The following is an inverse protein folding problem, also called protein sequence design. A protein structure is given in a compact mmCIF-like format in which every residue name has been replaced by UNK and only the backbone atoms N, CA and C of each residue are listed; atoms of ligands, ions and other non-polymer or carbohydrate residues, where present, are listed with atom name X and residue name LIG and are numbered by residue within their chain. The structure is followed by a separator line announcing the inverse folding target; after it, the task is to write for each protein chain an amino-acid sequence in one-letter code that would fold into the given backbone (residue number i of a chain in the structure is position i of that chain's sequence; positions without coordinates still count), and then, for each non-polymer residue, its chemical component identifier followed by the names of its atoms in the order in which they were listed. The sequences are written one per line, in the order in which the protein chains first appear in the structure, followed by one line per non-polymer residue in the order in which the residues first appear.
data_IF_199295499015
#
_entry.id   IF_199295499015
#
_cell.length_a   1.000
_cell.length_b   1.000
_cell.length_c   1.000
_cell.angle_alpha   90.00
_cell.angle_beta   90.00
_cell.angle_gamma   90.00
#
_symmetry.space_group_name_H-M   'P 1'
#
loop_
_entity.id
_entity.type
_entity.pdbx_description
1 polymer ?
#
# COMPACT_ATOMS: atom_id res chain seq x y z
N UNK A 1 0.77 -31.45 -24.86
CA UNK A 1 1.40 -30.28 -24.09
C UNK A 1 2.34 -29.95 -24.17
N UNK A 2 2.27 -28.65 -24.66
CA UNK A 2 3.62 -27.88 -25.09
C UNK A 2 4.45 -28.25 -23.55
N UNK A 3 5.67 -28.54 -23.65
CA UNK A 3 6.58 -28.07 -22.18
C UNK A 3 6.98 -26.86 -22.23
N UNK A 4 6.56 -25.66 -21.91
CA UNK A 4 6.69 -24.38 -21.38
C UNK A 4 8.18 -24.26 -21.06
N UNK A 5 9.07 -24.42 -21.83
CA UNK A 5 10.76 -24.26 -21.16
C UNK A 5 10.87 -22.73 -20.43
N UNK A 6 10.07 -22.68 -19.48
CA UNK A 6 10.36 -21.47 -18.18
C UNK A 6 11.93 -21.45 -17.62
N UNK A 7 12.72 -20.68 -18.20
CA UNK A 7 13.83 -20.24 -17.54
C UNK A 7 13.86 -19.40 -16.46
N UNK A 8 14.11 -19.79 -15.60
CA UNK A 8 13.94 -18.40 -13.90
C UNK A 8 16.11 -18.44 -13.91
N UNK A 9 16.15 -17.32 -14.63
CA UNK A 9 17.66 -16.66 -13.93
C UNK A 9 17.43 -15.96 -12.57
N UNK A 10 18.95 -16.22 -11.59
CA UNK A 10 19.05 -15.67 -11.05
C UNK A 10 19.92 -14.33 -10.73
N UNK A 11 19.49 -13.28 -10.03
CA UNK A 11 20.63 -12.39 -10.01
C UNK A 11 21.19 -12.12 -8.71
N UNK A 12 22.68 -11.94 -8.33
CA UNK A 12 23.50 -11.76 -7.11
C UNK A 12 23.36 -10.11 -6.87
N UNK A 13 23.21 -9.54 -7.82
CA UNK A 13 23.43 -7.85 -7.54
C UNK A 13 22.62 -6.94 -8.39
N UNK A 14 22.24 -5.72 -7.76
CA UNK A 14 21.74 -4.77 -9.24
C UNK A 14 22.49 -4.53 -10.41
N UNK A 15 23.27 -4.83 -10.21
CA UNK A 15 23.97 -4.74 -11.93
C UNK A 15 23.74 -6.51 -13.06
N UNK A 16 23.46 -7.09 -12.46
CA UNK A 16 23.19 -8.25 -13.10
C UNK A 16 21.67 -7.99 -13.19
N UNK A 17 20.96 -7.43 -12.30
CA UNK A 17 19.24 -7.17 -13.03
C UNK A 17 18.95 -6.16 -14.11
N UNK A 18 20.50 -5.27 -13.85
CA UNK A 18 20.61 -4.02 -14.93
C UNK A 18 20.42 -4.58 -16.13
N UNK A 19 21.69 -5.74 -16.09
CA UNK A 19 21.96 -6.43 -17.54
C UNK A 19 21.29 -7.16 -18.71
N UNK A 20 20.17 -7.85 -17.53
CA UNK A 20 19.16 -8.60 -17.50
C UNK A 20 17.89 -7.79 -18.13
N UNK A 21 17.82 -6.79 -17.39
CA UNK A 21 16.39 -5.64 -18.04
C UNK A 21 16.88 -5.03 -18.96
N UNK A 22 18.02 -5.05 -19.73
CA UNK A 22 18.43 -4.10 -20.92
C UNK A 22 18.69 -5.89 -22.02
N UNK A 23 18.67 -7.00 -21.68
CA UNK A 23 19.27 -7.36 -22.41
C UNK A 23 18.27 -8.75 -23.19
N UNK A 24 16.73 -8.83 -22.09
CA UNK A 24 15.74 -9.96 -21.64
C UNK A 24 14.70 -8.86 -22.06
N UNK A 25 13.53 -9.30 -23.45
CA UNK A 25 12.45 -8.72 -23.50
C UNK A 25 11.52 -9.22 -22.29
N UNK A 26 10.78 -8.66 -22.03
CA UNK A 26 9.17 -9.18 -20.98
C UNK A 26 9.60 -9.93 -19.96
N UNK A 27 10.74 -9.37 -19.53
CA UNK A 27 11.28 -10.10 -18.10
C UNK A 27 10.29 -10.29 -16.80
N UNK A 28 9.89 -10.93 -16.53
CA UNK A 28 9.06 -11.28 -15.27
C UNK A 28 10.07 -11.26 -14.02
N UNK A 29 9.74 -10.25 -13.23
CA UNK A 29 10.63 -9.98 -12.15
C UNK A 29 10.29 -11.10 -10.93
N UNK A 30 10.70 -11.70 -10.51
CA UNK A 30 10.24 -12.59 -8.96
C UNK A 30 10.69 -12.28 -7.84
N UNK A 31 10.03 -12.33 -7.15
CA UNK A 31 10.13 -12.10 -5.32
C UNK A 31 10.13 -12.98 -4.74
N UNK A 32 9.03 -12.91 -3.70
CA UNK A 32 8.42 -14.08 -2.70
C UNK A 32 8.02 -15.30 -3.61
N UNK A 33 7.42 -14.73 -4.38
CA UNK A 33 6.28 -16.13 -5.65
C UNK A 33 4.93 -16.10 -5.02
N UNK A 34 4.31 -15.22 -3.89
CA UNK A 34 2.97 -15.92 -3.39
C UNK A 34 1.96 -15.59 -4.07
N UNK A 35 2.64 -14.74 -4.85
CA UNK A 35 0.91 -13.59 -6.05
C UNK A 35 0.73 -14.28 -7.09
N UNK A 36 1.94 -14.61 -7.65
CA UNK A 36 1.73 -15.35 -9.16
C UNK A 36 1.24 -16.61 -9.46
N UNK A 37 0.06 -16.85 -10.47
CA UNK A 37 -0.42 -18.00 -10.12
C UNK A 37 0.40 -19.05 -11.67
N UNK A 38 1.14 -18.08 -12.12
CA UNK A 38 2.25 -18.91 -13.78
C UNK A 38 3.41 -18.07 -13.61
N UNK A 39 4.92 -18.76 -14.13
CA UNK A 39 6.19 -18.32 -14.48
C UNK A 39 6.27 -18.14 -16.34
N UNK A 40 6.70 -16.83 -16.49
CA UNK A 40 6.64 -16.74 -17.62
C UNK A 40 7.92 -17.14 -18.29
N UNK A 41 7.94 -16.98 -19.53
CA UNK A 41 9.37 -17.89 -20.32
C UNK A 41 10.37 -17.16 -19.71
N UNK A 42 10.78 -16.29 -19.55
CA UNK A 42 11.96 -15.54 -18.86
C UNK A 42 11.70 -15.09 -17.44
N UNK A 43 11.84 -15.32 -16.71
CA UNK A 43 11.79 -14.89 -15.01
C UNK A 43 13.09 -14.59 -14.52
N UNK A 44 13.68 -13.71 -13.43
CA UNK A 44 14.46 -13.15 -12.76
C UNK A 44 13.96 -13.60 -11.54
N UNK A 45 14.83 -14.02 -10.24
CA UNK A 45 14.53 -13.82 -9.03
C UNK A 45 15.53 -12.73 -8.50
N UNK A 46 15.49 -11.79 -7.77
CA UNK A 46 15.68 -10.84 -6.88
C UNK A 46 15.78 -11.23 -5.65
N UNK A 47 15.28 -11.94 -5.35
CA UNK A 47 14.85 -12.25 -3.48
C UNK A 47 16.22 -11.68 -2.91
N UNK A 48 17.37 -12.45 -3.11
CA UNK A 48 18.65 -12.67 -2.61
C UNK A 48 19.75 -11.58 -2.90
N UNK A 49 19.03 -10.76 -3.61
CA UNK A 49 20.27 -9.37 -3.43
C UNK A 49 20.17 -8.59 -2.59
N UNK A 50 21.33 -8.35 -1.79
CA UNK A 50 21.44 -7.93 -0.37
C UNK A 50 20.87 -5.88 -0.49
N UNK A 51 21.21 -5.53 -1.40
CA UNK A 51 20.56 -4.27 -1.08
C UNK A 51 19.74 -3.89 -1.38
N UNK A 52 18.59 -5.06 -2.09
CA UNK A 52 17.26 -5.12 -1.97
C UNK A 52 16.60 -5.58 -1.17
N UNK A 53 17.17 -6.11 0.21
CA UNK A 53 16.93 -7.11 1.70
C UNK A 53 16.95 -5.63 2.54
N UNK A 54 17.57 -4.51 2.29
CA UNK A 54 18.03 -3.72 3.33
C UNK A 54 16.41 -3.31 4.05
N UNK A 55 16.52 -2.90 5.08
CA UNK A 55 15.58 -1.73 6.42
C UNK A 55 16.40 -0.69 7.09
N UNK A 56 16.37 0.55 6.68
CA UNK A 56 16.67 1.47 7.48
C UNK A 56 16.11 2.50 7.57
N UNK A 57 16.01 2.74 8.92
CA UNK A 57 15.41 3.96 9.73
C UNK A 57 15.92 4.99 9.57
N UNK A 58 15.21 6.04 9.87
CA UNK A 58 15.96 7.61 9.71
C UNK A 58 14.98 8.14 10.36
N UNK A 59 15.12 9.27 11.14
CA UNK A 59 14.56 10.35 12.00
C UNK A 59 13.20 10.69 11.38
N UNK A 60 12.91 10.66 10.16
CA UNK A 60 11.18 11.31 9.43
C UNK A 60 10.82 10.03 8.51
N UNK A 61 11.51 9.20 8.20
CA UNK A 61 10.91 7.60 7.41
C UNK A 61 11.75 6.47 7.56
N UNK A 62 11.31 5.57 7.05
CA UNK A 62 11.82 4.00 7.28
C UNK A 62 11.81 3.53 5.34
N UNK A 63 13.10 3.35 4.94
CA UNK A 63 13.42 2.68 3.67
C UNK A 63 13.08 1.13 3.77
N UNK A 64 12.39 0.98 3.34
CA UNK A 64 12.56 -0.73 2.64
C UNK A 64 12.60 -1.50 1.41
N UNK A 65 13.78 -1.75 1.58
CA UNK A 65 14.14 -3.02 0.61
C UNK A 65 12.69 -3.46 0.00
N UNK A 66 12.76 -3.83 -1.07
CA UNK A 66 11.64 -4.62 -2.26
C UNK A 66 11.52 -6.09 -1.69
N UNK A 67 12.58 -6.83 -1.73
CA UNK A 67 12.82 -7.94 -1.01
C UNK A 67 13.15 -8.38 0.94
N UNK A 68 12.37 -7.44 1.46
CA UNK A 68 12.19 -7.20 2.81
C UNK A 68 11.01 -7.95 2.97
N UNK A 69 10.81 -9.39 3.69
CA UNK A 69 9.68 -10.01 3.32
C UNK A 69 8.16 -9.46 4.75
N UNK A 70 7.69 -9.50 4.39
CA UNK A 70 6.12 -9.29 5.43
C UNK A 70 6.56 -9.58 6.95
N UNK A 71 7.12 -10.86 7.04
CA UNK A 71 7.77 -11.30 8.72
C UNK A 71 8.76 -10.37 9.39
N UNK A 72 9.78 -10.05 8.64
CA UNK A 72 10.73 -8.96 8.93
C UNK A 72 10.34 -7.62 9.06
N UNK A 73 9.36 -7.04 8.23
CA UNK A 73 8.55 -5.74 8.54
C UNK A 73 7.71 -6.13 10.18
N UNK A 74 6.63 -6.77 10.24
CA UNK A 74 6.50 -7.18 11.33
C UNK A 74 7.12 -7.21 12.65
N UNK A 75 8.34 -7.71 12.33
CA UNK A 75 9.39 -7.88 13.25
C UNK A 75 10.06 -6.98 14.10
N UNK A 76 9.50 -5.59 13.48
CA UNK A 76 10.01 -4.40 13.55
C UNK A 76 8.74 -4.28 14.98
N UNK A 77 9.03 -3.61 15.86
CA UNK A 77 8.51 -2.94 16.95
C UNK A 77 7.26 -1.84 16.92
N UNK A 78 6.00 -2.63 16.98
CA UNK A 78 4.62 -1.70 16.49
C UNK A 78 4.97 0.24 16.10
N UNK A 79 5.86 0.42 17.75
CA UNK A 79 6.10 1.70 18.13
C UNK A 79 7.15 1.88 17.27
N UNK A 80 7.95 1.59 16.17
CA UNK A 80 9.13 1.63 15.44
C UNK A 80 8.25 2.14 14.27
N UNK A 81 7.27 1.59 13.76
CA UNK A 81 6.28 1.88 12.85
C UNK A 81 4.95 2.81 12.81
N UNK A 82 4.20 2.75 11.27
CA UNK A 82 3.44 3.59 11.61
C UNK A 82 2.23 2.26 11.85
N UNK A 83 1.78 2.97 13.27
CA UNK A 83 0.62 1.72 13.16
C UNK A 83 -0.35 1.10 11.96
N UNK A 84 -0.47 1.75 11.51
CA UNK A 84 -1.52 1.46 10.09
C UNK A 84 -1.11 0.63 9.04
N UNK A 85 -0.20 0.52 9.16
CA UNK A 85 0.99 -0.57 8.23
C UNK A 85 1.22 -1.39 9.06
N UNK A 86 1.32 -2.02 10.29
CA UNK A 86 1.57 -2.84 11.52
C UNK A 86 0.54 -3.43 11.62
N UNK A 87 -0.39 -2.92 11.39
CA UNK A 87 -1.86 -3.52 11.52
C UNK A 87 -2.54 -4.20 10.06
N UNK A 88 -1.98 -3.36 9.01
CA UNK A 88 -2.37 -3.57 7.87
C UNK A 88 -1.88 -5.32 7.45
N UNK A 89 -0.65 -5.03 8.34
CA UNK A 89 0.33 -6.51 7.49
C UNK A 89 0.18 -7.49 7.97
N UNK A 90 -0.19 -7.27 9.60
CA UNK A 90 -0.84 -8.61 10.42
C UNK A 90 -2.11 -9.12 10.25
N UNK A 91 -2.60 -8.35 9.47
CA UNK A 91 -4.26 -8.87 8.77
C UNK A 91 -4.04 -9.44 7.34
N UNK A 92 -2.51 -9.60 6.93
CA UNK A 92 -2.36 -10.08 5.68
C UNK A 92 -1.90 -11.62 5.74
N UNK A 93 -2.45 -12.46 4.89
CA UNK A 93 -1.94 -14.10 4.40
C UNK A 93 -1.85 -15.06 5.71
N UNK A 94 -1.13 -15.96 6.05
CA UNK A 94 -0.48 -16.67 7.09
C UNK A 94 0.64 -16.36 7.43
N UNK A 95 1.36 -16.56 8.81
CA UNK A 95 2.26 -16.39 8.70
C UNK A 95 3.87 -17.13 7.63
N UNK A 96 2.87 -18.30 7.14
CA UNK A 96 4.55 -19.20 6.44
C UNK A 96 4.35 -18.60 4.87
N UNK A 97 2.87 -17.87 4.80
CA UNK A 97 2.95 -16.65 3.39
C UNK A 97 4.11 -15.81 3.63
N UNK A 98 3.80 -14.90 4.86
CA UNK A 98 4.41 -13.48 4.84
C UNK A 98 5.86 -14.04 5.42
N UNK A 99 6.50 -15.02 5.77
CA UNK A 99 7.61 -15.53 5.81
C UNK A 99 8.48 -15.40 4.12
N UNK A 100 7.71 -15.33 3.21
CA UNK A 100 7.67 -15.73 1.18
C UNK A 100 7.48 -14.41 0.76
N UNK A 101 6.40 -14.13 1.56
CA UNK A 101 6.03 -12.90 0.48
C UNK A 101 7.01 -11.30 1.11
N UNK A 102 6.97 -10.93 -0.29
CA UNK A 102 8.05 -9.68 0.13
C UNK A 102 7.17 -8.43 -0.58
N UNK A 103 7.59 -7.42 0.48
CA UNK A 103 7.02 -5.99 0.47
C UNK A 103 6.56 -5.35 -0.85
N UNK A 104 8.25 -5.62 -1.88
CA UNK A 104 7.99 -5.53 -3.24
C UNK A 104 7.06 -6.01 -4.29
N UNK A 105 6.82 -7.27 -3.61
CA UNK A 105 5.88 -8.07 -4.52
C UNK A 105 4.92 -7.95 -4.01
N UNK A 106 4.40 -7.70 -3.03
CA UNK A 106 3.17 -7.12 -2.72
C UNK A 106 2.43 -5.46 -3.49
N UNK A 107 3.23 -5.07 -3.14
CA UNK A 107 3.71 -3.32 -4.35
C UNK A 107 3.04 -4.51 -5.67
N UNK A 108 4.16 -4.75 -6.46
CA UNK A 108 3.81 -5.09 -7.84
C UNK A 108 3.02 -6.30 -8.44
N UNK A 109 2.37 -7.03 -7.62
CA UNK A 109 1.54 -7.55 -7.96
C UNK A 109 0.28 -6.50 -8.62
N UNK A 110 0.35 -4.67 -7.80
CA UNK A 110 -0.77 -4.29 -8.38
C UNK A 110 -1.70 -4.49 -8.40
N UNK A 111 -2.32 -5.03 -6.66
CA UNK A 111 -3.67 -5.17 -6.79
C UNK A 111 -4.29 -4.63 -5.39
N UNK A 112 -5.12 -3.37 -5.60
CA UNK A 112 -5.41 -2.80 -4.91
C UNK A 112 -5.97 -3.39 -3.31
N UNK A 113 -6.36 -4.74 -3.56
CA UNK A 113 -7.29 -5.11 -2.83
C UNK A 113 -6.40 -5.66 -1.82
N UNK A 114 -5.32 -5.66 -1.92
CA UNK A 114 -4.00 -5.99 -0.85
C UNK A 114 -3.66 -5.01 0.27
N UNK A 115 -3.68 -5.58 1.43
CA UNK A 115 -4.42 -4.58 3.16
C UNK A 115 -3.06 -3.38 2.84
N UNK A 116 -1.72 -3.63 2.34
CA UNK A 116 -0.94 -2.26 2.67
C UNK A 116 -1.30 -1.50 1.64
N UNK A 117 -2.21 -1.33 0.17
CA UNK A 117 -3.00 -0.19 -0.54
C UNK A 117 -3.18 0.96 0.13
N UNK A 118 -4.49 0.55 1.46
CA UNK A 118 -4.44 1.89 2.02
C UNK A 118 -3.67 2.86 2.56
N UNK A 119 -2.87 1.68 3.65
CA UNK A 119 -1.88 2.76 4.55
C UNK A 119 -1.11 2.88 3.77
N UNK A 120 -0.17 2.70 2.38
CA UNK A 120 0.40 3.60 1.93
C UNK A 120 0.37 4.50 1.04
N UNK A 121 -0.93 4.65 0.74
CA UNK A 121 -1.65 6.09 -0.28
C UNK A 121 -1.72 6.93 1.50
N UNK A 122 -2.43 6.50 2.59
CA UNK A 122 -2.50 7.56 3.40
C UNK A 122 -0.92 8.06 4.05
N UNK A 123 0.13 7.44 3.80
CA UNK A 123 1.38 8.04 4.56
C UNK A 123 1.96 8.69 3.80
N UNK A 124 1.56 8.65 2.28
CA UNK A 124 2.21 9.17 1.19
C UNK A 124 3.55 8.78 1.16
N UNK A 125 3.52 7.41 1.10
CA UNK A 125 4.65 6.17 0.90
C UNK A 125 5.26 7.04 -1.07
N UNK A 126 6.54 6.47 -1.01
CA UNK A 126 7.25 7.04 -2.14
C UNK A 126 8.26 5.58 -2.89
N UNK A 127 7.95 5.48 -3.63
CA UNK A 127 8.77 4.60 -4.57
C UNK A 127 9.93 4.34 -5.08
N UNK A 128 11.10 4.39 -4.87
CA UNK A 128 12.15 4.34 -5.58
C UNK A 128 12.76 3.35 -6.65
N UNK A 129 12.86 3.77 -8.51
CA UNK A 129 12.43 2.89 -9.16
C UNK A 129 14.11 2.89 -9.60
N UNK A 130 14.76 1.97 -10.42
CA UNK A 130 15.77 2.20 -11.09
C UNK A 130 16.25 1.41 -12.15
N UNK A 131 17.20 2.25 -13.31
CA UNK A 131 17.31 1.14 -14.19
C UNK A 131 18.90 1.64 -13.61
N UNK A 132 19.83 0.66 -15.30
CA UNK A 132 21.56 1.19 -15.16
C UNK A 132 21.58 2.70 -15.12
N UNK A 133 20.87 3.93 -15.96
CA UNK A 133 20.96 5.18 -16.04
C UNK A 133 20.07 6.30 -15.02
N UNK A 134 19.27 5.89 -14.83
CA UNK A 134 18.72 6.71 -13.95
C UNK A 134 18.11 5.92 -12.76
N UNK A 135 17.52 6.93 -11.66
CA UNK A 135 16.83 6.52 -10.73
C UNK A 135 15.42 7.53 -10.34
N UNK A 136 14.05 7.34 -10.43
CA UNK A 136 13.38 8.09 -10.35
C UNK A 136 12.46 7.43 -8.83
N UNK A 137 12.11 8.72 -8.10
CA UNK A 137 11.19 9.05 -7.56
C UNK A 137 9.15 8.48 -7.55
N UNK A 138 9.04 7.72 -7.71
CA UNK A 138 7.27 8.19 -7.67
C UNK A 138 6.49 7.94 -6.51
N UNK A 139 5.52 9.19 -5.94
CA UNK A 139 4.85 8.89 -5.15
C UNK A 139 3.38 7.54 -5.45
N UNK A 140 3.44 6.84 -4.36
CA UNK A 140 2.55 5.80 -3.99
C UNK A 140 0.99 6.13 -4.90
N UNK A 141 0.84 7.26 -4.48
CA UNK A 141 -0.70 7.64 -5.40
C UNK A 141 -0.89 8.36 -6.41
N UNK A 142 0.69 7.64 -7.24
CA UNK A 142 0.77 7.49 -8.93
C UNK A 142 1.18 6.45 -9.29
N UNK A 143 0.99 5.66 -8.72
CA UNK A 143 1.62 4.01 -9.01
C UNK A 143 1.11 3.55 -9.55
N UNK A 144 1.11 3.41 -11.12
CA UNK A 144 0.47 2.35 -12.13
C UNK A 144 0.86 1.46 -12.29
N UNK A 145 2.18 0.54 -12.00
CA UNK A 145 3.29 -0.34 -12.21
C UNK A 145 4.30 0.27 -12.43
N UNK A 146 5.20 -0.62 -12.72
CA UNK A 146 6.89 -0.51 -12.51
C UNK A 146 7.37 -0.50 -14.22
N UNK A 147 7.53 1.02 -14.79
CA UNK A 147 8.21 0.96 -16.45
C UNK A 147 8.83 -0.37 -16.48
N UNK A 148 8.75 -0.39 -18.08
CA UNK A 148 9.46 -1.36 -18.88
C UNK A 148 11.22 -1.05 -18.44
N UNK A 149 12.10 -1.70 -18.14
CA UNK A 149 13.36 -1.53 -17.79
C UNK A 149 13.67 -1.13 -16.45
N UNK A 150 12.99 -0.62 -16.00
CA UNK A 150 12.57 -0.10 -14.40
C UNK A 150 12.87 -1.67 -13.25
N UNK A 151 13.16 -1.40 -12.27
CA UNK A 151 13.22 -2.26 -11.30
C UNK A 151 13.10 -1.22 -9.81
N UNK A 152 12.05 -1.70 -9.00
CA UNK A 152 11.71 -1.09 -7.76
C UNK A 152 12.67 -1.76 -6.98
N UNK A 153 13.34 -0.40 -6.30
CA UNK A 153 14.80 -0.43 -5.25
C UNK A 153 14.90 -0.09 -4.20
N UNK A 154 13.48 0.93 -3.78
CA UNK A 154 13.02 1.34 -2.76
C UNK A 154 11.88 1.55 -2.06
N UNK A 155 11.45 1.51 -1.16
CA UNK A 155 9.67 1.95 -0.10
C UNK A 155 10.33 2.81 0.54
N UNK A 156 9.98 4.04 0.27
CA UNK A 156 9.81 4.85 1.38
C UNK A 156 8.47 5.34 1.99
N UNK A 157 8.77 5.01 3.80
CA UNK A 157 7.44 5.16 4.34
C UNK A 157 7.93 6.20 5.17
N UNK A 158 7.10 7.74 5.23
CA UNK A 158 6.88 8.70 5.93
C UNK A 158 6.64 8.32 7.32
N UNK A 159 7.35 8.95 8.71
CA UNK A 159 6.96 8.39 9.85
C UNK A 159 6.57 9.99 10.06
N UNK A 160 4.99 10.51 10.26
CA UNK A 160 4.81 11.53 10.96
C UNK A 160 4.06 11.26 11.88
N UNK A 161 3.74 11.99 13.03
CA UNK A 161 3.26 11.66 14.23
C UNK A 161 1.58 11.95 13.96
N UNK A 162 0.89 11.01 14.05
CA UNK A 162 -0.26 10.99 14.17
C UNK A 162 -1.13 10.71 15.64
N UNK A 163 -1.97 11.40 16.05
CA UNK A 163 -2.83 11.40 17.20
C UNK A 163 -3.87 10.65 16.97
N UNK A 164 -4.33 10.00 15.95
CA UNK A 164 -5.84 9.04 15.60
C UNK A 164 -4.71 8.13 14.32
N UNK A 165 -4.52 6.63 14.79
CA UNK A 165 -4.36 5.97 13.49
C UNK A 165 -5.22 4.80 13.34
N UNK A 166 -6.20 4.65 12.25
CA UNK A 166 -7.22 3.57 12.43
C UNK A 166 -6.72 2.83 11.04
N UNK A 167 -6.84 1.59 11.07
CA UNK A 167 -6.90 0.67 9.62
C UNK A 167 -7.90 -0.59 10.24
N UNK A 168 -8.26 -0.81 9.04
CA UNK A 168 -9.66 -1.77 8.94
C UNK A 168 -9.52 -2.53 7.97
N UNK A 169 -8.97 -3.82 7.69
CA UNK A 169 -9.36 -4.64 6.87
C UNK A 169 -11.10 -4.43 6.58
N UNK A 170 -11.66 -4.91 5.61
CA UNK A 170 -12.88 -4.96 4.92
C UNK A 170 -12.92 -6.03 4.31
N UNK A 171 -13.97 -7.25 4.40
CA UNK A 171 -14.28 -8.60 3.85
C UNK A 171 -13.86 -9.94 4.28
N UNK A 172 -13.82 -10.70 3.43
CA UNK A 172 -13.05 -12.32 4.71
C UNK A 172 -11.50 -12.26 4.64
N UNK A 173 -11.28 -12.87 6.14
CA UNK A 173 -9.63 -12.54 6.22
C UNK A 173 -8.85 -14.08 5.50
N UNK A 174 -9.55 -15.35 4.75
CA UNK A 174 -8.98 -16.20 4.71
C UNK A 174 -8.55 -16.06 3.04
N UNK A 175 -9.37 -15.67 2.37
CA UNK A 175 -8.97 -15.08 0.39
C UNK A 175 -8.93 -13.67 0.27
N UNK A 176 -8.36 -12.85 -0.71
CA UNK A 176 -8.67 -11.68 -1.08
C UNK A 176 -9.85 -12.19 -2.37
N UNK A 177 -10.78 -11.76 -2.44
CA UNK A 177 -11.91 -11.39 -3.55
C UNK A 177 -12.62 -9.82 -3.50
N UNK A 178 -13.31 -9.74 -4.39
CA UNK A 178 -14.39 -8.74 -4.70
C UNK A 178 -14.49 -7.71 -3.35
N UNK A 179 -15.21 -8.22 -2.41
CA UNK A 179 -15.14 -8.14 -0.98
C UNK A 179 -13.74 -7.15 -0.38
N UNK A 180 -12.91 -7.71 -0.73
CA UNK A 180 -11.68 -7.39 0.06
C UNK A 180 -11.27 -5.86 0.10
N UNK A 181 -11.65 -5.18 0.86
CA UNK A 181 -10.58 -3.87 1.18
C UNK A 181 -9.91 -3.78 2.36
N UNK A 182 -8.93 -2.36 1.99
CA UNK A 182 -8.01 -1.61 3.68
C UNK A 182 -8.82 -0.31 3.64
N UNK A 183 -8.99 0.05 5.10
CA UNK A 183 -9.76 1.51 4.95
C UNK A 183 -8.39 1.82 5.92
N UNK A 184 -8.25 3.27 5.73
CA UNK A 184 -6.94 4.05 6.26
C UNK A 184 -7.53 5.29 6.82
N UNK A 185 -7.57 5.93 8.31
CA UNK A 185 -7.65 6.96 8.68
C UNK A 185 -6.64 7.43 9.53
N UNK A 186 -6.04 8.85 9.33
CA UNK A 186 -5.24 8.95 10.03
C UNK A 186 -5.59 10.92 10.31
N UNK A 187 -5.44 10.96 11.92
CA UNK A 187 -5.72 12.59 12.19
C UNK A 187 -4.52 13.13 12.84
N UNK A 188 -3.83 14.32 12.95
CA UNK A 188 -3.16 14.94 13.85
C UNK A 188 -4.47 16.58 14.71
N UNK A 189 -4.05 16.31 15.60
CA UNK A 189 -4.95 17.45 15.87
C UNK A 189 -3.96 18.26 17.11
N UNK A 190 -4.26 19.62 16.71
CA UNK A 190 -3.19 20.70 18.03
C UNK A 190 -4.51 21.14 18.48
N UNK A 191 -4.22 21.19 20.34
CA UNK A 191 -5.23 22.18 21.14
C UNK A 191 -6.95 21.19 20.43
N UNK A 192 -7.34 21.75 20.52
CA UNK A 192 -8.84 21.54 20.03
C UNK A 192 -9.24 21.69 18.40
N UNK A 193 -8.15 21.63 17.78
CA UNK A 193 -8.38 21.85 16.30
C UNK A 193 -7.54 20.28 15.44
N UNK A 194 -8.62 20.27 14.02
CA UNK A 194 -7.93 18.86 13.08
C UNK A 194 -6.84 19.93 12.53
N UNK A 195 -5.58 19.57 12.68
CA UNK A 195 -4.36 20.06 11.53
C UNK A 195 -4.07 19.13 10.47
N UNK A 196 -4.73 18.07 10.42
CA UNK A 196 -3.98 17.43 9.52
C UNK A 196 -5.17 16.08 9.00
N UNK A 197 -5.86 15.60 8.45
CA UNK A 197 -6.32 14.40 7.93
C UNK A 197 -6.05 13.10 6.63
N UNK A 198 -6.21 11.92 6.75
CA UNK A 198 -5.78 11.55 5.07
C UNK A 198 -6.88 10.18 5.85
N UNK A 199 -8.03 10.23 4.36
CA UNK A 199 -8.84 9.09 4.40
C UNK A 199 -8.39 8.67 3.36
N UNK A 200 -8.13 7.39 3.62
CA UNK A 200 -7.73 6.24 2.11
C UNK A 200 -8.69 4.83 2.12
N UNK A 201 -9.31 4.28 0.91
CA UNK A 201 -9.94 3.54 0.75
C UNK A 201 -9.28 2.63 -0.30
N UNK A 202 -9.03 1.32 -0.47
CA UNK A 202 -8.34 0.38 -0.82
C UNK A 202 -8.93 -0.97 -1.44
N UNK A 203 -9.59 -1.07 -2.80
CA UNK A 203 -10.06 -2.68 -3.35
C UNK A 203 -10.16 -2.92 -4.39
N UNK A 204 -11.96 -3.30 -4.87
CA UNK A 204 -11.93 -3.29 -6.50
C UNK A 204 -11.92 -1.41 -6.81
N UNK A 205 -11.83 -0.47 -5.96
CA UNK A 205 -12.04 1.18 -6.19
C UNK A 205 -10.97 1.52 -5.48
N UNK A 206 -9.65 2.02 -5.92
CA UNK A 206 -8.94 2.88 -5.04
C UNK A 206 -9.62 4.48 -4.62
N UNK A 207 -9.29 5.01 -3.34
CA UNK A 207 -10.42 6.11 -3.42
C UNK A 207 -9.37 7.14 -1.79
N UNK A 208 -9.04 8.34 -2.27
CA UNK A 208 -8.11 9.25 -1.99
C UNK A 208 -9.01 10.51 -2.12
N UNK A 209 -9.37 11.44 -1.21
CA UNK A 209 -9.83 12.72 -1.95
C UNK A 209 -9.75 13.83 -0.86
N UNK A 210 -8.16 14.86 -1.40
CA UNK A 210 -7.99 16.26 -0.72
C UNK A 210 -8.95 16.92 -0.35
N UNK A 211 -10.72 16.86 -1.25
CA UNK A 211 -11.58 17.90 -1.58
C UNK A 211 -12.38 17.05 0.01
N UNK A 212 -12.40 15.94 0.37
CA UNK A 212 -12.90 15.83 1.97
C UNK A 212 -11.96 15.62 3.07
N UNK A 213 -10.70 15.39 3.07
CA UNK A 213 -9.46 15.80 3.70
C UNK A 213 -9.26 17.60 3.88
N UNK A 214 -9.89 18.26 3.29
CA UNK A 214 -9.73 19.80 4.06
C UNK A 214 -11.09 20.20 4.12
N UNK A 215 -12.41 19.31 4.13
CA UNK A 215 -13.72 19.88 4.54
C UNK A 215 -13.51 19.36 6.00
N UNK A 216 -12.75 18.65 6.86
CA UNK A 216 -12.46 18.37 7.92
C UNK A 216 -11.33 18.99 8.82
N UNK A 217 -10.12 19.18 7.74
CA UNK A 217 -9.05 19.90 8.52
C UNK A 217 -9.67 21.39 8.80
N UNK A 218 -9.07 22.12 10.11
CA UNK A 218 -9.71 23.01 10.64
C UNK A 218 -10.98 23.21 11.26
N UNK A 219 -10.88 21.93 11.25
CA UNK A 219 -12.45 21.92 12.51
C UNK A 219 -12.22 21.67 13.85
N UNK A 220 -13.24 22.16 14.73
CA UNK A 220 -12.78 21.89 16.24
C UNK A 220 -13.71 21.06 16.73
N UNK A 221 -12.72 20.13 17.68
CA UNK A 221 -13.43 18.99 18.27
C UNK A 221 -14.18 19.48 19.48
N UNK A 222 -14.85 18.85 20.42
CA UNK A 222 -15.87 17.53 20.19
C UNK A 222 -16.43 17.80 18.43
N UNK A 223 -16.13 16.62 17.84
CA UNK A 223 -16.98 16.90 16.38
C UNK A 223 -18.30 16.63 16.80
N UNK A 224 -19.46 17.43 15.97
CA UNK A 224 -21.05 17.63 16.16
C UNK A 224 -21.19 16.42 15.15
N UNK A 225 -22.16 15.63 15.82
CA UNK A 225 -23.25 14.47 14.81
C UNK A 225 -23.47 15.51 13.28
N UNK A 226 -23.83 16.56 13.55
CA UNK A 226 -24.48 17.15 12.08
C UNK A 226 -23.24 17.62 11.44
N UNK A 227 -22.10 17.43 11.70
CA UNK A 227 -20.62 17.70 10.71
C UNK A 227 -20.24 16.65 10.23
N UNK A 228 -20.16 15.65 11.14
CA UNK A 228 -19.50 14.15 10.58
C UNK A 228 -21.02 13.83 9.81
N UNK A 229 -22.10 14.00 9.94
CA UNK A 229 -23.37 13.55 8.81
C UNK A 229 -23.04 14.12 7.45
N UNK A 230 -22.55 15.81 7.83
CA UNK A 230 -22.43 16.22 6.27
C UNK A 230 -20.97 16.01 5.92
N UNK A 231 -19.94 15.42 6.55
CA UNK A 231 -18.61 14.92 6.13
C UNK A 231 -18.74 13.51 5.00
N UNK A 232 -19.63 12.60 6.04
CA UNK A 232 -20.43 11.38 4.89
C UNK A 232 -21.17 11.39 4.02
N UNK A 233 -22.00 12.64 4.01
CA UNK A 233 -22.66 12.98 2.81
C UNK A 233 -21.89 13.21 1.58
N UNK A 234 -20.69 14.14 1.66
CA UNK A 234 -19.71 14.97 1.11
C UNK A 234 -18.98 13.33 0.49
N UNK A 235 -18.26 12.55 1.08
CA UNK A 235 -17.52 11.38 0.70
C UNK A 235 -18.93 10.42 0.06
N UNK A 236 -19.80 10.33 -0.16
CA UNK A 236 -20.99 9.53 -0.62
C UNK A 236 -20.62 10.35 -2.09
N UNK A 237 -21.07 12.11 -2.27
CA UNK A 237 -21.30 12.61 -3.67
C UNK A 237 -19.65 12.43 -4.26
N UNK A 238 -18.43 12.31 -3.58
CA UNK A 238 -17.09 12.19 -3.86
C UNK A 238 -16.90 10.26 -4.49
N UNK A 239 -17.39 10.05 -3.51
CA UNK A 239 -17.24 8.53 -3.87
C UNK A 239 -18.06 7.88 -5.51
N UNK A 240 -19.47 8.87 -5.66
CA UNK A 240 -20.50 8.60 -7.21
C UNK A 240 -19.64 9.06 -7.91
N UNK A 241 -18.92 9.94 -8.25
CA UNK A 241 -17.89 10.66 -9.04
C UNK A 241 -16.44 9.60 -9.41
N UNK A 242 -16.51 8.90 -8.52
CA UNK A 242 -14.93 8.04 -8.78
C UNK A 242 -15.27 7.24 -10.33
N UNK A 243 -14.93 6.94 -11.58
CA UNK A 243 -14.57 6.26 -12.36
C UNK A 243 -14.81 4.64 -11.77
N UNK A 244 -14.15 4.14 -11.14
CA UNK A 244 -14.58 2.79 -10.69
C UNK A 244 -15.64 3.17 -9.69
N UNK A 245 -16.34 3.88 -9.20
CA UNK A 245 -17.38 3.73 -8.38
C UNK A 245 -18.87 2.20 -8.51
N UNK A 246 -18.97 1.68 -10.09
CA UNK A 246 -19.55 0.83 -10.01
C UNK A 246 -19.06 -0.64 -10.01
N UNK A 247 -17.46 -0.35 -10.12
CA UNK A 247 -16.69 -1.63 -9.89
C UNK A 247 -16.90 -2.01 -7.87
N UNK A 248 -16.76 -0.88 -7.22
CA UNK A 248 -17.54 -1.49 -5.94
C UNK A 248 -19.01 -1.48 -5.83
N UNK A 249 -18.86 -3.01 -4.90
CA UNK A 249 -20.08 -3.53 -4.30
C UNK A 249 -20.55 -2.71 -3.71
N UNK A 250 -21.89 -2.56 -3.41
CA UNK A 250 -22.82 -1.63 -2.54
C UNK A 250 -22.32 -2.34 -1.30
N UNK A 251 -22.48 -2.76 -0.71
CA UNK A 251 -22.34 -3.30 0.64
C UNK A 251 -20.86 -2.66 1.18
N UNK A 252 -19.72 -2.55 0.25
CA UNK A 252 -18.18 -1.89 0.53
C UNK A 252 -18.58 -0.48 0.06
N UNK A 253 -19.35 0.13 0.11
CA UNK A 253 -19.90 1.39 -0.11
C UNK A 253 -20.39 2.06 1.28
N UNK A 254 -20.90 1.11 1.60
CA UNK A 254 -21.91 1.60 3.04
C UNK A 254 -20.70 1.41 4.04
N UNK A 255 -20.42 0.33 4.14
CA UNK A 255 -18.82 0.06 5.12
C UNK A 255 -17.85 1.38 4.92
N UNK A 256 -17.19 1.98 3.72
CA UNK A 256 -16.66 2.90 3.76
C UNK A 256 -17.15 3.92 4.65
N UNK A 257 -18.32 4.43 4.41
CA UNK A 257 -19.14 5.47 4.89
C UNK A 257 -19.08 5.46 6.74
N UNK A 258 -19.36 4.17 7.14
CA UNK A 258 -19.82 3.97 8.42
C UNK A 258 -18.31 3.87 8.50
N UNK A 259 -17.35 3.29 7.62
CA UNK A 259 -15.89 3.33 8.66
C UNK A 259 -15.38 5.26 8.75
N UNK A 260 -15.84 5.94 8.16
CA UNK A 260 -15.48 7.21 7.72
C UNK A 260 -16.17 7.70 9.08
N UNK A 261 -17.33 8.06 9.44
CA UNK A 261 -18.65 8.06 10.66
C UNK A 261 -18.12 7.25 11.59
N UNK A 262 -17.17 6.58 11.81
CA UNK A 262 -17.03 5.42 13.10
C UNK A 262 -15.61 6.77 13.67
N UNK A 263 -14.50 6.83 12.35
CA UNK A 263 -13.44 7.23 12.54
C UNK A 263 -13.31 8.42 13.00
N UNK A 264 -14.59 9.16 12.97
CA UNK A 264 -15.01 10.91 13.17
C UNK A 264 -15.79 11.17 14.28
N UNK A 265 -15.99 10.27 14.30
CA UNK A 265 -16.79 9.49 16.33
C UNK A 265 -15.42 9.51 17.33
N UNK A 266 -14.37 9.23 16.78
CA UNK A 266 -13.10 8.57 17.75
C UNK A 266 -12.59 10.18 18.06
N UNK A 267 -12.88 11.50 16.98
CA UNK A 267 -12.49 12.58 17.67
C UNK A 267 -14.16 13.39 18.54
N UNK A 268 -14.42 12.94 18.83
CA UNK A 268 -15.99 13.06 19.94
C UNK A 268 -15.33 13.42 21.33
#
# INVERSE_FOLDING_TARGET
MQKNNSSVLMASTLSDVFFHLKSVNNLQILGGCTYISSLDEKSLCVKFIDELSQIEKKERYIDFGPSVTLSQIIQIRRTNLPEVLYDALITMASESVRNLATFGGSICAADPKIMIWSPLLALDARLEIRNQSETKYIPFSKYTGIPKGFILTKIRIPIDDWDIQIFKRVGPSSKLNDLSAGFTFLASTQKDLITNVRITFSGNTVFRSTELENKIIGAHFPLTSKFIGDVVKTASSLLEKNEDYTKMQPILRQQFLNLIQYSLEQLT
#
